data_IF_963213829321
#
_entry.id   IF_963213829321
#
_cell.length_a   1.000
_cell.length_b   1.000
_cell.length_c   1.000
_cell.angle_alpha   90.00
_cell.angle_beta   90.00
_cell.angle_gamma   90.00
#
_symmetry.space_group_name_H-M   'P 1'
#
loop_
_entity.id
_entity.type
_entity.pdbx_description
1 polymer ?
#
# COMPACT_ATOMS: atom_id res chain seq x y z
N UNK A 1 14.18 7.21 11.40
CA UNK A 1 14.65 8.08 10.59
C UNK A 1 13.64 9.03 10.86
N UNK A 2 12.67 9.27 10.38
CA UNK A 2 11.94 9.66 10.05
C UNK A 2 10.83 10.54 11.71
N UNK A 3 11.13 9.62 12.28
CA UNK A 3 10.37 10.31 13.66
C UNK A 3 11.77 11.15 14.23
N UNK A 4 12.72 11.21 13.96
CA UNK A 4 13.60 11.67 15.07
C UNK A 4 14.25 13.04 14.14
N UNK A 5 13.64 13.00 12.69
CA UNK A 5 13.51 14.47 11.63
C UNK A 5 11.74 14.70 11.52
N UNK A 6 11.82 15.82 12.97
CA UNK A 6 10.68 16.20 12.85
C UNK A 6 10.24 17.74 11.95
N UNK A 7 11.42 18.49 12.08
CA UNK A 7 11.59 19.71 11.63
C UNK A 7 12.01 19.86 10.23
N UNK A 8 12.15 18.95 9.40
CA UNK A 8 12.28 18.42 7.76
C UNK A 8 11.27 18.49 7.23
N UNK A 9 11.62 19.56 5.86
CA UNK A 9 10.20 20.36 5.00
C UNK A 9 10.12 18.89 4.05
N UNK A 10 10.59 17.46 3.90
CA UNK A 10 11.20 16.58 3.03
C UNK A 10 9.84 15.91 2.82
N UNK A 11 9.51 15.31 1.84
CA UNK A 11 8.16 14.13 1.75
C UNK A 11 8.96 13.16 2.41
N UNK A 12 8.49 12.61 3.99
CA UNK A 12 8.62 11.60 4.19
C UNK A 12 7.62 10.43 3.91
N UNK A 13 7.80 9.87 3.23
CA UNK A 13 7.45 8.28 1.83
C UNK A 13 7.83 7.37 2.14
N UNK A 14 7.18 6.19 2.84
CA UNK A 14 7.34 4.82 3.06
C UNK A 14 7.00 4.13 2.02
N UNK A 15 7.69 3.49 0.62
CA UNK A 15 6.67 2.35 -0.17
C UNK A 15 6.93 1.26 -0.07
N UNK A 16 5.67 0.07 0.45
CA UNK A 16 5.59 -1.02 0.30
C UNK A 16 6.06 -1.50 -1.16
N UNK A 17 6.59 -1.98 -1.81
CA UNK A 17 6.59 -2.40 -2.64
C UNK A 17 6.88 -3.75 -3.41
N UNK A 18 6.14 -4.09 -4.60
CA UNK A 18 6.32 -5.60 -4.37
C UNK A 18 5.25 -5.70 -6.08
N UNK A 19 4.79 -7.46 -6.40
CA UNK A 19 3.68 -7.84 -7.33
C UNK A 19 2.71 -7.59 -6.32
N UNK A 20 1.77 -7.78 -7.43
CA UNK A 20 0.27 -8.07 -6.82
C UNK A 20 0.07 -9.31 -6.35
N UNK A 21 -0.23 -9.37 -4.89
CA UNK A 21 -0.39 -10.92 -3.94
C UNK A 21 0.50 -10.92 -3.40
N UNK A 22 1.81 -10.17 -3.13
CA UNK A 22 3.09 -9.75 -2.27
C UNK A 22 2.62 -9.87 -0.58
N UNK A 23 1.87 -9.30 -0.67
CA UNK A 23 1.22 -8.83 0.46
C UNK A 23 1.96 -7.52 1.29
N UNK A 24 1.75 -6.43 0.36
CA UNK A 24 1.87 -5.12 0.26
C UNK A 24 1.22 -4.57 0.90
N UNK A 25 -0.33 -4.46 1.39
CA UNK A 25 -1.37 -4.23 1.97
C UNK A 25 -1.16 -4.23 3.55
N UNK A 26 -1.18 -5.91 3.73
CA UNK A 26 -0.63 -6.91 4.77
C UNK A 26 0.33 -6.69 5.96
N UNK A 27 1.46 -6.27 5.06
CA UNK A 27 2.81 -5.60 5.37
C UNK A 27 2.47 -4.44 6.09
N UNK A 28 1.97 -3.29 5.12
CA UNK A 28 1.88 -1.96 5.59
C UNK A 28 0.46 -1.99 6.58
N UNK A 29 -0.70 -2.60 6.52
CA UNK A 29 -1.35 -2.60 8.00
C UNK A 29 -0.91 -3.18 9.01
N UNK A 30 -0.10 -4.25 8.85
CA UNK A 30 0.75 -4.75 10.36
C UNK A 30 1.40 -3.67 10.73
N UNK A 31 2.27 -2.96 10.44
CA UNK A 31 3.12 -2.00 10.35
C UNK A 31 2.55 -0.86 11.22
N UNK A 32 1.35 -0.71 10.58
CA UNK A 32 0.11 0.67 11.37
C UNK A 32 -0.30 -0.09 12.74
N UNK A 33 -0.90 -1.44 12.90
CA UNK A 33 -1.33 -2.03 14.14
C UNK A 33 -0.49 -1.94 15.05
N UNK A 34 1.16 -1.83 14.67
CA UNK A 34 2.21 -2.27 15.14
C UNK A 34 2.58 -0.68 15.93
N UNK A 35 2.46 0.25 15.45
CA UNK A 35 2.84 1.43 15.27
C UNK A 35 1.74 2.06 16.47
N UNK A 36 0.66 1.65 16.14
CA UNK A 36 -0.83 2.35 17.50
C UNK A 36 -0.33 1.10 18.44
N UNK A 37 0.20 0.35 18.58
CA UNK A 37 -0.34 -0.54 19.74
C UNK A 37 1.25 -0.46 20.63
N UNK A 38 2.50 0.28 20.02
CA UNK A 38 3.49 0.17 20.65
C UNK A 38 3.25 1.00 22.04
N UNK A 39 3.56 0.46 22.88
CA UNK A 39 3.10 0.93 23.97
C UNK A 39 4.42 0.36 25.39
N UNK A 40 5.07 1.05 26.31
CA UNK A 40 5.78 0.30 26.99
C UNK A 40 5.10 -1.28 27.97
N UNK A 41 5.80 -2.44 28.07
CA UNK A 41 5.31 -4.01 28.32
C UNK A 41 4.20 -4.42 27.04
N UNK A 42 3.99 -4.31 25.80
CA UNK A 42 3.30 -3.80 25.11
C UNK A 42 4.09 -5.32 24.25
N UNK A 43 3.65 -6.14 23.74
CA UNK A 43 4.42 -7.89 22.96
C UNK A 43 4.72 -6.57 21.78
N UNK A 44 3.88 -5.55 20.92
CA UNK A 44 4.69 -4.73 19.58
C UNK A 44 5.79 -3.94 20.63
N UNK A 45 5.74 -3.15 21.44
CA UNK A 45 7.03 -2.99 22.32
C UNK A 45 8.60 -4.15 22.23
N UNK A 46 7.98 -5.11 22.79
CA UNK A 46 9.38 -6.14 22.66
C UNK A 46 9.91 -6.41 21.37
N UNK A 47 9.11 -5.83 20.16
CA UNK A 47 9.42 -6.16 18.56
C UNK A 47 9.95 -5.23 18.47
N UNK A 48 9.84 -3.94 18.59
CA UNK A 48 10.35 -2.61 18.26
C UNK A 48 11.31 -2.74 19.07
N UNK A 49 11.80 -3.08 20.47
CA UNK A 49 12.96 -3.40 21.15
C UNK A 49 13.98 -4.20 20.52
N UNK A 50 13.87 -5.30 19.62
CA UNK A 50 14.43 -6.38 19.48
C UNK A 50 15.07 -5.64 18.10
N UNK A 51 14.23 -5.21 17.22
CA UNK A 51 14.91 -3.94 15.99
C UNK A 51 15.52 -3.24 16.46
N UNK A 52 16.17 -2.89 17.14
CA UNK A 52 16.88 -1.30 18.01
C UNK A 52 15.78 0.24 17.54
N UNK A 53 14.40 0.08 17.67
CA UNK A 53 13.88 1.21 17.52
C UNK A 53 12.73 1.59 18.80
N UNK A 54 13.81 1.38 19.71
CA UNK A 54 12.81 2.15 20.77
C UNK A 54 12.39 3.55 20.88
N UNK A 55 12.81 4.57 19.85
CA UNK A 55 12.41 5.91 19.74
C UNK A 55 11.13 6.12 19.07
N UNK A 56 10.45 4.65 18.48
CA UNK A 56 9.33 4.40 18.13
C UNK A 56 8.25 4.72 19.46
N UNK A 57 8.44 4.15 20.47
CA UNK A 57 7.77 3.41 21.61
C UNK A 57 7.31 4.74 22.42
N UNK A 58 8.83 5.74 22.53
CA UNK A 58 8.22 7.16 22.87
C UNK A 58 7.77 8.50 22.15
N UNK A 59 7.22 7.79 20.49
CA UNK A 59 6.34 9.00 20.05
C UNK A 59 4.75 8.40 19.96
N UNK A 60 3.95 9.40 19.77
CA UNK A 60 2.66 8.99 19.88
C UNK A 60 2.12 9.05 18.29
N UNK A 61 1.95 8.12 17.76
CA UNK A 61 1.67 8.66 15.97
C UNK A 61 0.05 8.40 15.74
N UNK A 62 -0.92 8.92 14.94
CA UNK A 62 -2.31 9.27 14.63
C UNK A 62 -2.23 8.68 13.18
N UNK A 63 -2.97 7.16 13.38
CA UNK A 63 -3.05 6.44 11.88
C UNK A 63 -4.10 7.23 11.63
N UNK A 64 -4.07 7.40 10.13
CA UNK A 64 -5.58 8.07 9.86
C UNK A 64 -6.05 6.18 8.49
N UNK A 65 -6.97 6.02 8.14
CA UNK A 65 -7.68 4.96 8.06
C UNK A 65 -6.89 4.40 6.30
N UNK A 66 -7.04 3.37 6.21
CA UNK A 66 -6.02 3.28 4.61
C UNK A 66 -6.96 3.89 3.57
N UNK A 67 -6.61 4.61 2.76
CA UNK A 67 -7.15 4.82 1.39
C UNK A 67 -6.45 3.68 0.54
N UNK A 68 -7.25 3.18 0.03
CA UNK A 68 -7.31 2.97 -1.69
C UNK A 68 -8.22 3.63 -2.67
N UNK A 69 -7.36 3.95 -3.88
CA UNK A 69 -7.87 4.83 -4.77
C UNK A 69 -8.59 4.18 -5.62
N UNK A 70 -8.86 3.10 -5.69
CA UNK A 70 -9.68 1.99 -7.19
C UNK A 70 -11.04 2.36 -6.14
N UNK A 71 -11.69 2.92 -5.26
CA UNK A 71 -12.50 2.68 -4.70
C UNK A 71 -13.47 4.01 -5.22
N UNK A 72 -12.55 5.02 -5.45
CA UNK A 72 -13.70 6.43 -5.29
C UNK A 72 -13.38 6.82 -6.94
N UNK A 73 -14.33 7.50 -7.58
CA UNK A 73 -14.72 8.32 -8.79
C UNK A 73 -13.91 9.45 -9.07
N UNK A 74 -13.69 9.23 -10.23
CA UNK A 74 -12.66 10.43 -10.96
C UNK A 74 -12.57 11.68 -10.51
N UNK A 75 -13.88 12.04 -9.71
CA UNK A 75 -14.11 13.49 -9.27
C UNK A 75 -12.93 13.98 -8.18
N UNK A 76 -12.64 12.64 -7.57
CA UNK A 76 -12.27 12.44 -6.03
C UNK A 76 -11.08 12.98 -6.47
N UNK A 77 -10.18 14.23 -5.09
CA UNK A 77 -8.92 14.20 -5.11
C UNK A 77 -8.50 13.60 -3.66
N UNK A 78 -7.42 12.81 -3.91
CA UNK A 78 -6.80 12.36 -2.67
C UNK A 78 -6.35 13.25 -1.07
N UNK A 79 -6.24 14.27 -1.40
CA UNK A 79 -6.00 15.25 -0.71
C UNK A 79 -7.38 15.41 -0.01
N UNK A 80 -8.62 15.78 -0.68
CA UNK A 80 -9.72 15.97 -0.31
C UNK A 80 -10.34 14.17 0.77
N UNK A 81 -9.70 13.12 -0.02
CA UNK A 81 -10.29 12.03 0.73
C UNK A 81 -9.26 11.78 2.16
N UNK A 82 -7.91 12.31 1.97
CA UNK A 82 -7.45 12.04 3.14
C UNK A 82 -7.76 13.19 4.33
N UNK A 83 -8.49 14.72 3.98
CA UNK A 83 -9.18 15.40 4.75
C UNK A 83 -10.06 14.89 5.20
N UNK A 84 -11.21 14.39 4.44
CA UNK A 84 -12.48 14.08 4.89
C UNK A 84 -12.07 12.69 5.78
N UNK A 85 -11.19 11.67 5.99
CA UNK A 85 -10.77 10.63 6.85
C UNK A 85 -10.14 11.21 7.98
N UNK A 86 -9.63 12.22 8.21
CA UNK A 86 -9.08 13.09 9.19
C UNK A 86 -10.04 13.77 9.89
N UNK A 87 -11.15 14.34 9.09
CA UNK A 87 -12.15 14.71 9.91
C UNK A 87 -13.34 13.67 10.65
N UNK A 88 -13.33 12.41 9.72
CA UNK A 88 -14.06 11.01 10.40
C UNK A 88 -13.38 10.71 11.27
N UNK A 89 -11.72 10.72 11.69
CA UNK A 89 -10.83 10.68 13.12
C UNK A 89 -11.35 11.26 14.42
N UNK A 90 -11.27 12.74 13.78
CA UNK A 90 -11.82 13.82 14.60
C UNK A 90 -13.05 13.48 15.13
N UNK A 91 -14.43 13.07 14.62
CA UNK A 91 -15.43 13.00 14.96
C UNK A 91 -15.77 11.41 15.95
N UNK A 92 -15.00 10.41 15.50
CA UNK A 92 -14.97 9.34 16.48
C UNK A 92 -14.30 9.82 17.69
N UNK A 93 -13.31 10.20 17.73
CA UNK A 93 -12.17 11.07 18.94
C UNK A 93 -13.71 11.93 19.86
N UNK A 94 -14.16 12.79 19.25
CA UNK A 94 -15.07 13.46 19.98
C UNK A 94 -16.32 13.15 20.36
N UNK A 95 -16.47 11.81 19.54
CA UNK A 95 -17.92 11.19 20.53
C UNK A 95 -17.36 10.00 21.89
N UNK A 96 -16.05 10.02 21.88
CA UNK A 96 -15.52 9.01 22.69
C UNK A 96 -15.13 10.18 24.07
N UNK A 97 -14.76 10.86 23.72
CA UNK A 97 -13.79 11.73 24.97
C UNK A 97 -14.47 13.40 25.43
N UNK A 98 -14.24 13.48 26.32
CA UNK A 98 -14.48 15.17 26.45
C UNK A 98 -13.66 15.79 26.21
N UNK A 99 -13.34 16.55 25.15
CA UNK A 99 -12.04 17.43 24.42
C UNK A 99 -12.99 19.34 25.07
N UNK A 100 -10.94 19.53 25.36
CA UNK A 100 -11.53 21.09 25.50
C UNK A 100 -11.78 21.86 24.18
N UNK A 101 -13.03 22.86 24.52
CA UNK A 101 -13.78 23.18 23.50
C UNK A 101 -12.67 24.24 22.55
N UNK A 102 -11.83 25.12 22.79
CA UNK A 102 -10.80 25.70 22.36
C UNK A 102 -10.02 25.09 21.46
N UNK A 103 -9.45 23.93 21.74
CA UNK A 103 -8.90 23.09 20.24
C UNK A 103 -9.52 22.73 19.76
N UNK A 104 -11.08 22.31 19.50
CA UNK A 104 -12.22 21.61 18.78
C UNK A 104 -12.37 22.88 18.06
N UNK A 105 -12.77 23.92 18.60
CA UNK A 105 -13.24 25.38 17.46
C UNK A 105 -12.15 25.45 16.51
N UNK A 106 -10.63 25.90 17.48
CA UNK A 106 -9.52 25.94 16.29
C UNK A 106 -9.48 24.58 15.12
N UNK A 107 -9.43 23.62 15.61
CA UNK A 107 -9.66 22.19 14.48
C UNK A 107 -10.34 22.53 12.93
N UNK A 108 -11.94 22.77 13.69
CA UNK A 108 -13.41 22.92 12.76
C UNK A 108 -12.96 24.04 12.01
N UNK A 109 -12.12 25.31 12.20
CA UNK A 109 -12.05 26.58 11.15
C UNK A 109 -11.00 25.78 10.53
N UNK A 110 -10.01 25.48 10.81
CA UNK A 110 -8.92 25.47 9.81
C UNK A 110 -9.52 23.48 9.13
N UNK A 111 -10.13 22.95 9.33
CA UNK A 111 -11.02 22.10 8.38
C UNK A 111 -11.51 23.13 7.77
N UNK A 112 -12.66 24.05 7.84
CA UNK A 112 -13.76 24.43 6.82
C UNK A 112 -12.46 25.62 5.78
N UNK A 113 -11.26 26.43 6.17
CA UNK A 113 -10.37 27.00 5.78
C UNK A 113 -9.84 26.06 4.24
N UNK A 114 -9.52 24.98 5.04
CA UNK A 114 -8.80 23.91 4.16
C UNK A 114 -9.71 23.44 2.72
N UNK A 115 -10.65 22.89 3.53
CA UNK A 115 -11.92 22.59 2.60
C UNK A 115 -12.50 23.82 0.97
N UNK A 116 -12.81 25.05 1.90
CA UNK A 116 -12.92 26.12 1.18
C UNK A 116 -11.87 26.50 -0.43
N UNK A 117 -10.66 26.49 0.29
CA UNK A 117 -9.17 26.34 -0.43
C UNK A 117 -9.74 25.26 -1.58
N UNK A 118 -9.89 24.04 -1.44
CA UNK A 118 -9.68 22.77 -2.41
C UNK A 118 -11.26 23.12 -3.38
N UNK A 119 -12.26 23.22 -2.83
CA UNK A 119 -13.28 23.82 -3.96
C UNK A 119 -12.87 25.24 -4.69
N UNK A 120 -12.39 25.66 -3.90
CA UNK A 120 -11.81 26.86 -4.91
C UNK A 120 -10.63 26.78 -6.05
N UNK A 121 -10.10 25.74 -5.92
CA UNK A 121 -9.30 25.10 -6.93
C UNK A 121 -9.50 23.94 -7.75
N UNK A 122 -10.83 23.41 -7.58
CA UNK A 122 -11.56 22.42 -8.00
C UNK A 122 -12.56 23.30 -9.60
N UNK A 123 -12.71 24.18 -9.62
CA UNK A 123 -13.52 25.13 -10.18
C UNK A 123 -12.41 25.10 -11.65
N UNK A 124 -13.16 24.03 -12.40
CA UNK A 124 -12.20 23.86 -13.66
C UNK A 124 -12.58 25.52 -14.90
N UNK A 125 -13.56 26.14 -14.84
CA UNK A 125 -13.20 27.52 -15.76
C UNK A 125 -12.82 28.52 -15.60
N UNK A 126 -11.32 28.54 -15.23
CA UNK A 126 -10.32 29.96 -15.21
C UNK A 126 -10.65 30.52 -16.46
N UNK A 127 -10.67 30.21 -17.44
CA UNK A 127 -10.56 30.54 -18.74
C UNK A 127 -12.00 31.66 -19.00
N UNK A 128 -12.44 31.19 -18.00
CA UNK A 128 -13.98 32.20 -18.23
C UNK A 128 -14.33 33.25 -16.91
N UNK A 129 -12.97 33.45 -16.29
CA UNK A 129 -12.63 33.90 -14.72
C UNK A 129 -12.84 35.57 -15.15
N UNK A 130 -12.72 36.42 -14.25
CA UNK A 130 -11.99 37.87 -14.12
C UNK A 130 -10.90 37.81 -13.76
N UNK A 131 -10.19 38.70 -14.26
CA UNK A 131 -8.46 38.59 -13.60
C UNK A 131 -8.30 38.61 -12.16
N UNK A 132 -9.20 39.43 -11.11
CA UNK A 132 -9.17 39.30 -9.68
C UNK A 132 -9.65 37.83 -9.30
N UNK A 133 -10.22 37.02 -9.96
CA UNK A 133 -10.87 35.81 -9.72
C UNK A 133 -9.75 34.60 -9.94
N UNK A 134 -8.90 35.04 -10.89
CA UNK A 134 -7.36 33.68 -11.22
C UNK A 134 -6.61 34.20 -10.42
N UNK A 135 -6.27 35.58 -9.53
CA UNK A 135 -5.58 35.74 -9.05
C UNK A 135 -5.47 35.19 -7.68
N UNK A 136 -7.25 35.58 -6.71
CA UNK A 136 -7.82 34.67 -5.81
C UNK A 136 -7.18 33.11 -5.91
N UNK A 137 -7.53 32.30 -6.92
CA UNK A 137 -7.24 31.00 -7.17
C UNK A 137 -6.04 30.70 -7.23
N UNK A 138 -4.58 31.22 -7.84
CA UNK A 138 -3.38 31.38 -7.38
C UNK A 138 -2.94 31.19 -5.92
N UNK A 139 -3.47 32.53 -5.27
CA UNK A 139 -3.12 32.99 -4.33
C UNK A 139 -3.55 31.32 -3.23
N UNK A 140 -4.83 31.22 -3.45
CA UNK A 140 -5.10 29.63 -2.44
C UNK A 140 -4.02 28.84 -2.83
N UNK A 141 -3.89 28.68 -4.13
CA UNK A 141 -3.12 27.58 -4.31
C UNK A 141 -1.39 27.55 -3.51
N UNK A 142 -0.94 28.74 -3.73
CA UNK A 142 0.38 28.63 -2.88
C UNK A 142 0.03 28.92 -1.31
N UNK A 143 -1.16 29.17 -0.84
CA UNK A 143 -1.65 28.96 0.61
C UNK A 143 -1.78 27.81 1.30
N UNK A 144 -2.28 27.10 0.28
CA UNK A 144 -3.09 25.69 0.60
C UNK A 144 -2.01 24.76 0.94
N UNK A 145 -0.71 24.59 0.99
CA UNK A 145 0.27 23.82 1.81
C UNK A 145 0.26 24.61 3.24
N UNK A 146 0.77 25.64 3.10
CA UNK A 146 0.87 26.32 5.00
C UNK A 146 -0.47 25.94 5.39
N UNK A 147 -1.83 26.45 4.56
CA UNK A 147 -3.02 25.91 5.83
C UNK A 147 -2.94 24.13 5.92
N UNK A 148 -2.90 23.17 5.13
CA UNK A 148 -2.71 21.65 4.98
C UNK A 148 -1.64 21.54 6.31
N UNK A 149 -0.14 22.21 6.40
CA UNK A 149 0.66 21.81 7.76
C UNK A 149 0.05 22.67 8.62
N UNK A 150 -0.89 23.62 8.76
CA UNK A 150 -1.25 24.06 9.87
C UNK A 150 -2.22 23.22 10.58
N UNK A 151 -3.67 22.43 9.51
CA UNK A 151 -4.86 21.37 10.11
C UNK A 151 -4.32 19.82 10.33
N UNK A 152 -2.47 19.77 10.23
CA UNK A 152 -1.60 18.79 10.49
C UNK A 152 -1.24 18.87 11.85
N UNK A 153 -1.02 20.15 12.50
CA UNK A 153 -0.43 20.52 13.38
C UNK A 153 -2.15 20.64 14.79
N UNK A 154 -2.80 21.11 14.20
CA UNK A 154 -4.09 21.20 14.91
C UNK A 154 -4.81 19.84 15.13
N UNK A 155 -4.73 19.04 14.14
CA UNK A 155 -5.23 17.81 14.03
C UNK A 155 -4.60 16.71 15.44
N UNK A 156 -3.31 16.66 15.47
CA UNK A 156 -2.51 16.12 15.89
C UNK A 156 -2.39 16.47 17.39
N UNK A 157 -2.33 18.10 17.43
CA UNK A 157 -2.49 18.69 19.10
C UNK A 157 -3.98 18.28 19.78
N UNK A 158 -5.17 17.98 18.36
CA UNK A 158 -6.39 17.41 19.54
C UNK A 158 -6.60 15.82 19.41
N UNK A 159 -5.61 15.29 18.33
CA UNK A 159 -5.05 13.46 19.02
C UNK A 159 -4.64 13.65 20.31
N UNK A 160 -3.42 14.43 20.47
CA UNK A 160 -2.27 14.43 21.53
C UNK A 160 -1.65 13.28 21.00
N UNK A 161 -1.21 13.53 19.77
CA UNK A 161 -0.04 13.00 19.03
C UNK A 161 1.41 14.15 18.39
N UNK A 162 1.69 12.91 17.84
CA UNK A 162 3.40 13.52 17.38
C UNK A 162 3.43 13.69 15.82
N UNK A 163 3.28 12.39 15.35
CA UNK A 163 2.70 12.23 14.00
C UNK A 163 1.84 11.74 13.53
N UNK A 164 1.43 12.13 12.05
CA UNK A 164 0.52 11.62 11.27
C UNK A 164 0.87 10.76 10.33
N UNK A 165 0.46 9.62 9.93
CA UNK A 165 0.56 8.59 9.16
C UNK A 165 -0.42 8.53 8.37
N UNK A 166 -0.18 8.73 6.92
CA UNK A 166 -1.64 8.73 5.66
C UNK A 166 -1.20 7.31 5.02
N UNK A 167 -1.54 6.08 5.38
CA UNK A 167 -1.58 5.18 4.06
C UNK A 167 -2.60 4.94 3.28
N UNK A 168 -1.76 5.16 1.94
CA UNK A 168 -2.46 5.05 0.92
C UNK A 168 -1.98 3.56 -0.08
N UNK A 169 -3.23 2.74 0.11
CA UNK A 169 -2.82 1.35 -1.18
C UNK A 169 -3.15 1.61 -2.23
N UNK A 170 -2.75 0.78 -3.06
CA UNK A 170 -2.38 0.20 -4.46
C UNK A 170 -2.72 1.34 -5.37
N UNK A 171 -1.97 2.67 -5.18
CA UNK A 171 -2.20 4.16 -5.92
C UNK A 171 -1.42 3.89 -7.96
N UNK A 172 -1.04 2.68 -7.62
CA UNK A 172 -0.25 2.12 -9.17
C UNK A 172 -1.40 2.02 -9.94
N UNK A 173 -2.52 1.36 -9.55
CA UNK A 173 -4.11 0.78 -9.61
C UNK A 173 -4.87 2.01 -10.34
N UNK A 174 -4.58 2.65 -10.26
CA UNK A 174 -5.26 4.36 -10.75
C UNK A 174 -4.74 4.65 -11.78
N UNK A 175 -4.44 4.14 -12.70
CA UNK A 175 -3.78 4.21 -14.01
C UNK A 175 -3.78 6.05 -14.55
N UNK A 176 -4.91 6.14 -14.77
CA UNK A 176 -5.79 7.51 -15.03
C UNK A 176 -5.00 8.69 -14.05
N UNK A 177 -5.17 8.50 -13.11
CA UNK A 177 -4.83 9.86 -11.78
C UNK A 177 -3.66 9.30 -10.92
N UNK A 178 -3.24 8.29 -11.31
CA UNK A 178 -1.67 7.95 -10.07
C UNK A 178 -0.88 9.09 -10.27
N UNK A 179 -0.27 10.01 -11.48
CA UNK A 179 0.41 11.02 -11.54
C UNK A 179 0.18 11.96 -10.49
N UNK A 180 -1.29 11.85 -10.67
CA UNK A 180 -2.15 13.28 -10.62
C UNK A 180 -2.25 13.41 -8.85
N UNK A 181 -1.94 12.09 -8.30
CA UNK A 181 -2.34 11.78 -6.90
C UNK A 181 -1.19 11.80 -6.55
N UNK A 182 0.44 11.25 -6.96
CA UNK A 182 1.50 11.55 -6.17
C UNK A 182 2.21 12.52 -6.08
N UNK A 183 1.95 14.44 -7.29
CA UNK A 183 1.92 15.18 -7.47
C UNK A 183 1.19 16.13 -6.58
N UNK A 184 0.39 15.74 -5.92
CA UNK A 184 -0.84 15.85 -4.88
C UNK A 184 -0.33 15.59 -3.37
N UNK A 185 0.58 14.40 -3.31
CA UNK A 185 0.50 13.76 -2.20
C UNK A 185 2.64 14.94 -1.97
N UNK A 186 3.10 14.89 -3.24
CA UNK A 186 4.20 15.71 -3.07
C UNK A 186 4.51 16.85 -2.89
N UNK A 187 3.42 17.90 -3.30
CA UNK A 187 2.76 19.32 -3.17
C UNK A 187 2.28 19.20 -1.60
N UNK A 188 1.67 18.29 -1.23
CA UNK A 188 0.36 19.04 0.10
C UNK A 188 0.66 18.24 1.27
N UNK A 189 1.33 16.91 1.00
CA UNK A 189 1.78 15.96 2.12
C UNK A 189 3.19 16.22 2.67
N UNK A 190 3.77 16.78 1.87
CA UNK A 190 5.36 17.37 2.53
C UNK A 190 5.30 18.28 3.51
N UNK A 191 4.67 17.66 4.88
CA UNK A 191 4.39 18.32 5.68
C UNK A 191 5.75 17.70 7.27
N UNK A 192 6.34 18.84 7.89
CA UNK A 192 7.60 17.96 8.87
C UNK A 192 6.42 16.70 9.89
N UNK A 193 5.48 16.92 10.23
CA UNK A 193 4.77 15.86 11.09
C UNK A 193 4.09 14.99 10.39
N UNK A 194 4.08 14.60 9.02
CA UNK A 194 3.20 14.26 8.37
C UNK A 194 4.21 12.94 7.34
N UNK A 195 3.85 11.42 7.24
CA UNK A 195 4.91 10.58 6.98
C UNK A 195 3.47 9.58 5.92
N UNK A 196 3.91 9.31 5.03
CA UNK A 196 2.76 9.12 4.07
C UNK A 196 3.55 7.56 3.55
N UNK A 197 2.43 6.73 3.75
CA UNK A 197 2.80 4.66 3.59
C UNK A 197 1.91 4.66 2.20
N UNK A 198 2.81 4.34 1.16
CA UNK A 198 2.01 4.01 -0.57
C UNK A 198 2.20 2.45 -0.15
N UNK A 199 1.52 1.78 -0.92
CA UNK A 199 1.45 0.32 -1.38
C UNK A 199 1.60 0.26 -2.96
N UNK A 200 2.65 0.05 -3.59
CA UNK A 200 2.68 0.31 -4.97
C UNK A 200 3.72 -0.89 -5.95
N UNK A 201 3.59 -1.00 -7.05
CA UNK A 201 4.62 -1.75 -7.84
C UNK A 201 5.14 -0.52 -8.83
N UNK A 202 6.59 -0.47 -8.37
CA UNK A 202 7.29 0.52 -8.69
C UNK A 202 7.65 0.94 -10.32
N UNK A 203 7.39 -0.54 -11.22
CA UNK A 203 7.27 -0.53 -12.85
C UNK A 203 6.25 0.17 -13.19
N UNK A 204 4.74 -0.70 -12.65
CA UNK A 204 3.84 -0.04 -12.93
C UNK A 204 3.57 1.66 -12.53
N UNK A 205 3.68 2.16 -11.76
CA UNK A 205 4.19 3.54 -11.48
C UNK A 205 4.81 4.45 -12.34
N UNK A 206 6.11 3.68 -12.97
CA UNK A 206 7.01 4.07 -13.39
C UNK A 206 6.60 4.56 -14.65
N UNK A 207 5.75 3.55 -15.45
CA UNK A 207 5.06 3.13 -17.16
C UNK A 207 4.24 4.75 -17.31
N UNK A 208 3.10 4.45 -15.97
CA UNK A 208 1.77 5.76 -15.67
C UNK A 208 2.40 7.05 -15.38
N UNK A 209 3.52 7.41 -14.49
CA UNK A 209 4.25 8.32 -15.13
C UNK A 209 5.05 8.65 -15.98
N UNK A 210 6.26 7.91 -17.32
CA UNK A 210 6.21 7.71 -18.36
C UNK A 210 4.80 8.35 -19.23
N UNK A 211 3.89 7.96 -19.54
CA UNK A 211 2.82 8.12 -19.79
C UNK A 211 1.81 9.42 -19.94
N UNK A 212 2.41 9.91 -18.91
CA UNK A 212 2.09 11.13 -18.26
C UNK A 212 2.80 12.58 -18.73
N UNK A 213 3.98 12.18 -18.63
CA UNK A 213 5.09 12.82 -19.58
C UNK A 213 5.00 12.97 -20.76
N UNK A 214 4.89 11.90 -21.37
CA UNK A 214 4.76 11.76 -23.00
C UNK A 214 3.19 12.84 -23.49
N UNK A 215 2.68 12.34 -22.52
CA UNK A 215 1.02 13.35 -23.10
C UNK A 215 1.45 14.77 -22.69
N UNK A 216 2.04 14.91 -21.75
CA UNK A 216 2.34 16.71 -21.86
C UNK A 216 3.42 17.06 -22.85
N UNK A 217 4.22 16.46 -23.67
CA UNK A 217 5.59 16.78 -24.19
C UNK A 217 4.89 17.10 -25.35
N UNK A 218 3.38 15.74 -25.87
CA UNK A 218 2.90 15.66 -26.92
C UNK A 218 1.70 16.34 -27.56
N UNK A 219 1.57 17.38 -26.21
CA UNK A 219 0.23 18.31 -26.72
C UNK A 219 0.84 19.78 -27.15
N UNK A 220 0.37 19.96 -28.34
CA UNK A 220 0.86 21.14 -29.17
C UNK A 220 0.53 22.43 -28.72
N UNK A 221 -0.19 22.59 -27.87
CA UNK A 221 -1.07 23.63 -26.97
C UNK A 221 0.50 24.62 -25.81
N UNK A 222 1.21 23.05 -25.88
CA UNK A 222 2.71 23.81 -24.98
C UNK A 222 4.07 24.00 -25.86
N UNK A 223 3.92 24.90 -26.56
CA UNK A 223 4.76 25.36 -27.26
C UNK A 223 5.14 25.30 -28.96
N UNK A 224 5.07 25.88 -29.87
CA UNK A 224 5.29 25.97 -30.77
C UNK A 224 6.69 25.89 -30.93
N UNK A 225 7.11 24.42 -30.37
CA UNK A 225 8.75 24.10 -31.22
C UNK A 225 8.67 23.30 -32.33
N UNK A 226 8.18 23.91 -33.62
CA UNK A 226 9.12 23.14 -34.53
C UNK A 226 10.55 23.09 -34.47
N UNK A 227 10.93 21.68 -34.39
CA UNK A 227 11.97 21.09 -34.85
C UNK A 227 12.35 19.46 -34.50
N UNK A 228 11.94 18.57 -35.34
CA UNK A 228 12.69 17.44 -35.62
C UNK A 228 13.07 16.65 -34.44
N UNK A 229 13.05 16.92 -33.22
CA UNK A 229 14.16 16.13 -32.47
C UNK A 229 12.97 15.94 -31.37
N UNK A 230 12.32 14.69 -32.24
CA UNK A 230 11.45 13.77 -30.79
C UNK A 230 11.98 13.85 -29.37
N UNK A 231 11.28 13.85 -28.52
CA UNK A 231 12.08 13.53 -27.34
C UNK A 231 12.47 11.85 -27.50
N UNK A 232 13.38 11.42 -27.00
CA UNK A 232 13.88 10.30 -27.35
C UNK A 232 12.90 9.20 -25.76
N UNK A 233 12.74 8.48 -26.45
CA UNK A 233 11.74 7.35 -25.32
C UNK A 233 12.32 6.77 -23.77
N UNK A 234 14.29 6.86 -24.17
CA UNK A 234 14.80 6.62 -23.02
C UNK A 234 14.84 8.23 -21.98
N UNK A 235 14.89 8.97 -22.91
CA UNK A 235 14.94 10.42 -21.75
C UNK A 235 13.45 10.71 -20.74
N UNK A 236 12.32 10.24 -21.36
CA UNK A 236 11.31 10.11 -20.72
C UNK A 236 11.15 9.48 -19.69
N UNK A 237 11.64 8.06 -19.98
CA UNK A 237 12.02 6.65 -18.70
C UNK A 237 13.14 7.48 -17.81
N UNK A 238 13.62 8.10 -18.20
CA UNK A 238 14.75 8.41 -17.34
C UNK A 238 14.19 9.66 -16.29
N UNK A 239 13.62 10.71 -17.09
CA UNK A 239 12.86 11.77 -16.28
C UNK A 239 11.87 10.94 -14.96
N UNK A 240 11.18 9.84 -15.70
CA UNK A 240 10.32 9.50 -14.81
C UNK A 240 10.93 8.24 -13.71
N UNK A 241 11.88 8.25 -13.56
CA UNK A 241 12.41 7.29 -13.05
C UNK A 241 12.92 8.45 -11.59
N UNK A 242 13.35 9.30 -11.90
CA UNK A 242 14.28 10.31 -11.12
C UNK A 242 12.76 10.98 -10.52
N UNK A 243 11.57 11.09 -11.15
CA UNK A 243 10.76 11.49 -10.38
C UNK A 243 10.17 10.97 -9.65
N UNK A 244 10.05 9.34 -9.53
CA UNK A 244 10.00 8.39 -8.53
C UNK A 244 10.69 8.36 -7.88
N UNK A 245 11.88 8.45 -7.39
CA UNK A 245 13.32 8.74 -6.66
C UNK A 245 13.17 9.55 -5.55
N UNK A 246 12.36 10.93 -6.38
CA UNK A 246 11.88 11.73 -5.45
C UNK A 246 10.77 11.42 -4.77
N UNK A 247 9.83 11.20 -5.69
CA UNK A 247 8.76 10.74 -4.61
C UNK A 247 9.20 9.71 -3.49
N UNK A 248 9.81 8.53 -3.64
CA UNK A 248 10.06 7.47 -2.96
C UNK A 248 11.71 7.09 -3.23
N UNK A 249 12.18 7.82 -2.19
CA UNK A 249 13.69 7.25 -2.63
C UNK A 249 13.86 5.81 -2.40
N UNK A 250 14.57 5.26 -2.39
CA UNK A 250 15.04 4.08 -2.46
C UNK A 250 15.29 3.30 -1.54
N UNK A 251 16.30 4.36 -0.31
CA UNK A 251 16.15 3.79 0.76
C UNK A 251 14.89 4.03 1.90
N UNK A 252 13.89 4.35 1.22
CA UNK A 252 12.65 4.33 1.76
C UNK A 252 11.68 3.17 1.11
N UNK A 253 11.85 2.50 0.32
CA UNK A 253 11.41 1.61 -0.05
C UNK A 253 11.14 0.26 0.37
N UNK A 254 10.48 -0.57 0.71
CA UNK A 254 10.69 -1.78 1.53
C UNK A 254 10.02 -3.07 0.76
N UNK A 255 11.12 -3.48 -0.20
CA UNK A 255 10.48 -4.49 -0.77
C UNK A 255 9.87 -6.06 -0.19
N UNK A 256 8.79 -6.18 -0.66
CA UNK A 256 8.09 -7.75 -0.64
C UNK A 256 9.09 -8.95 -0.87
N UNK A 257 9.14 -9.70 0.20
CA UNK A 257 9.96 -10.96 0.14
C UNK A 257 9.44 -11.99 -1.00
N UNK A 258 9.59 -12.44 -2.05
CA UNK A 258 9.55 -13.68 -3.05
C UNK A 258 9.21 -14.77 -2.16
N UNK A 259 7.83 -15.21 -2.61
CA UNK A 259 7.99 -16.54 -1.88
C UNK A 259 9.04 -17.72 -1.48
N UNK A 260 9.79 -17.89 -2.35
CA UNK A 260 11.29 -18.45 -2.30
C UNK A 260 12.10 -18.21 -1.00
N UNK A 261 12.09 -16.94 -1.34
CA UNK A 261 12.82 -16.17 -0.07
C UNK A 261 12.53 -16.89 1.40
N UNK A 262 11.72 -16.67 1.15
CA UNK A 262 10.38 -17.36 2.73
C UNK A 262 10.51 -19.21 2.89
N UNK A 263 11.81 -20.02 2.00
CA UNK A 263 11.35 -21.22 2.38
C UNK A 263 11.72 -21.71 3.58
N UNK A 264 12.37 -21.47 4.32
CA UNK A 264 12.81 -21.60 5.57
C UNK A 264 11.91 -21.00 6.93
N UNK A 265 10.58 -20.47 6.34
CA UNK A 265 9.76 -19.94 7.27
C UNK A 265 9.23 -21.06 7.76
N UNK A 266 9.11 -21.33 8.96
CA UNK A 266 7.78 -22.15 9.79
C UNK A 266 6.40 -21.74 9.54
N UNK A 267 4.90 -22.79 8.74
CA UNK A 267 4.15 -21.57 8.78
C UNK A 267 2.74 -22.82 10.01
N UNK A 268 2.30 -22.41 10.99
CA UNK A 268 1.13 -23.20 11.47
C UNK A 268 -0.28 -23.03 10.77
N UNK A 269 -0.58 -23.80 10.61
CA UNK A 269 -2.19 -24.07 9.62
C UNK A 269 -3.30 -24.71 10.16
N UNK A 270 -4.33 -24.06 10.15
CA UNK A 270 -5.44 -24.78 11.09
C UNK A 270 -5.60 -26.13 10.64
N UNK A 271 -5.70 -27.11 10.79
CA UNK A 271 -6.55 -28.50 10.79
C UNK A 271 -8.14 -28.21 10.61
N UNK A 272 -9.18 -28.73 9.14
CA UNK A 272 -10.03 -29.15 9.50
C UNK A 272 -10.56 -29.67 10.65
N UNK A 273 -9.90 -30.28 11.30
CA UNK A 273 -10.37 -31.36 12.37
C UNK A 273 -10.45 -30.29 14.05
N UNK A 274 -9.48 -28.96 13.57
CA UNK A 274 -9.35 -28.46 14.83
C UNK A 274 -7.67 -28.47 15.34
N UNK A 275 -7.29 -29.38 14.89
CA UNK A 275 -5.24 -29.25 15.32
C UNK A 275 -4.60 -28.06 14.51
N UNK A 276 -3.49 -28.07 14.82
CA UNK A 276 -2.68 -27.16 13.59
C UNK A 276 -1.50 -27.76 13.47
N UNK A 277 -1.17 -27.62 12.06
CA UNK A 277 -0.37 -28.41 10.98
C UNK A 277 0.76 -27.37 11.05
N UNK A 278 2.11 -27.71 11.39
CA UNK A 278 3.28 -27.60 11.36
C UNK A 278 4.02 -27.57 9.96
N UNK A 279 4.25 -27.09 8.94
CA UNK A 279 5.44 -27.16 8.64
C UNK A 279 6.78 -25.93 8.60
N UNK A 280 7.62 -27.03 8.90
CA UNK A 280 8.92 -26.46 9.01
C UNK A 280 10.20 -25.84 7.95
N UNK A 281 9.48 -26.43 6.42
CA UNK A 281 10.38 -26.14 5.48
C UNK A 281 9.44 -25.41 4.48
N UNK A 282 8.73 -24.57 4.13
CA UNK A 282 7.59 -23.94 2.90
C UNK A 282 7.98 -24.89 1.43
N UNK A 283 9.55 -25.04 1.67
CA UNK A 283 9.87 -25.81 0.41
C UNK A 283 9.49 -27.10 -0.04
N UNK A 284 9.38 -27.94 1.04
CA UNK A 284 9.50 -29.58 1.31
C UNK A 284 7.97 -29.46 1.73
N UNK A 285 7.67 -29.01 2.97
CA UNK A 285 6.31 -29.37 3.51
C UNK A 285 5.18 -28.79 2.37
N UNK A 286 4.95 -28.18 1.05
CA UNK A 286 4.10 -28.31 0.51
C UNK A 286 4.10 -28.95 -0.70
N UNK A 287 4.87 -29.59 -1.03
CA UNK A 287 5.44 -30.93 -2.07
C UNK A 287 4.87 -32.25 -1.16
N UNK A 288 5.01 -32.41 0.40
CA UNK A 288 4.62 -33.31 1.10
C UNK A 288 3.41 -33.46 1.53
N UNK A 289 2.60 -31.94 1.31
CA UNK A 289 0.76 -31.70 1.78
C UNK A 289 0.20 -32.55 0.59
N UNK A 290 0.68 -32.07 -0.99
CA UNK A 290 0.56 -32.12 -2.11
C UNK A 290 0.24 -33.92 -2.22
N UNK A 291 1.90 -34.31 -1.53
CA UNK A 291 1.50 -35.95 -2.01
C UNK A 291 0.86 -36.88 -0.64
N UNK A 292 0.78 -35.89 0.29
CA UNK A 292 0.04 -36.97 1.72
C UNK A 292 -1.62 -36.66 0.95
N UNK A 293 -2.10 -35.22 0.30
CA UNK A 293 -3.46 -35.49 -0.01
C UNK A 293 -4.15 -36.16 -1.39
N UNK A 294 -2.94 -35.83 -2.06
CA UNK A 294 -3.14 -36.39 -3.79
C UNK A 294 -2.56 -37.37 -3.94
N UNK A 295 -1.59 -37.96 -3.67
CA UNK A 295 -0.44 -38.83 -4.22
C UNK A 295 0.12 -38.40 -5.39
N UNK A 296 0.17 -37.09 -5.86
CA UNK A 296 0.90 -37.18 -6.75
C UNK A 296 2.05 -36.86 -6.36
N UNK A 297 3.40 -36.75 -7.41
CA UNK A 297 4.68 -37.26 -6.54
C UNK A 297 5.12 -36.01 -7.56
N UNK A 298 5.73 -34.47 -7.31
CA UNK A 298 6.68 -33.82 -8.20
C UNK A 298 7.73 -33.77 -7.28
N UNK A 299 8.64 -33.82 -8.97
CA UNK A 299 10.49 -34.16 -8.59
C UNK A 299 10.70 -32.61 -8.87
N UNK A 300 11.27 -32.61 -7.63
CA UNK A 300 12.14 -30.99 -7.49
C UNK A 300 13.62 -31.23 -7.38
N UNK A 301 14.44 -30.42 -8.29
CA UNK A 301 15.64 -30.97 -8.84
C UNK A 301 16.45 -29.99 -7.52
N UNK A 302 17.13 -30.42 -7.18
CA UNK A 302 18.40 -30.20 -5.98
C UNK A 302 18.07 -28.44 -5.85
N UNK A 303 18.37 -27.70 -6.72
CA UNK A 303 18.61 -26.60 -6.61
C UNK A 303 17.51 -25.00 -7.06
N UNK A 304 16.18 -26.19 -7.47
CA UNK A 304 15.26 -25.24 -8.13
C UNK A 304 13.95 -25.41 -7.52
N UNK A 305 13.16 -24.11 -7.75
CA UNK A 305 11.62 -24.33 -7.26
C UNK A 305 10.92 -25.43 -7.94
N UNK A 306 10.33 -26.11 -7.15
CA UNK A 306 8.97 -26.72 -8.21
C UNK A 306 8.35 -25.71 -8.61
N UNK A 307 7.88 -25.91 -10.00
CA UNK A 307 7.37 -25.12 -10.74
C UNK A 307 5.74 -25.03 -10.40
N UNK A 308 5.38 -26.04 -9.69
CA UNK A 308 3.73 -26.14 -9.33
C UNK A 308 3.52 -25.32 -7.91
N UNK A 309 4.87 -25.18 -7.05
CA UNK A 309 4.96 -24.23 -5.79
C UNK A 309 4.51 -22.77 -6.22
N UNK A 310 3.50 -21.73 -6.00
CA UNK A 310 3.67 -20.54 -6.71
C UNK A 310 4.90 -19.65 -6.08
N UNK A 311 5.03 -18.50 -6.91
CA UNK A 311 6.07 -17.57 -6.29
C UNK A 311 5.21 -16.66 -5.51
N UNK A 312 4.07 -16.24 -5.53
CA UNK A 312 3.33 -15.49 -5.43
C UNK A 312 2.96 -15.84 -4.11
N UNK A 313 2.83 -14.75 -2.42
CA UNK A 313 2.37 -15.50 -1.62
C UNK A 313 0.79 -15.77 -1.56
N UNK A 314 -0.73 -14.84 -1.98
CA UNK A 314 -1.15 -15.11 -2.20
C UNK A 314 -1.70 -16.53 -2.83
N UNK A 315 -1.48 -16.51 -4.27
CA UNK A 315 -1.15 -17.77 -4.55
C UNK A 315 -1.27 -18.70 -3.96
N UNK A 316 0.09 -19.04 -2.90
CA UNK A 316 0.92 -20.18 -1.73
C UNK A 316 -0.13 -20.21 -1.21
N UNK A 317 -0.97 -19.50 -0.24
CA UNK A 317 -1.84 -19.53 0.71
C UNK A 317 -2.99 -20.07 -0.03
N UNK A 318 -3.26 -19.27 -0.67
CA UNK A 318 -4.70 -20.48 -1.62
C UNK A 318 -4.67 -22.12 -1.71
N UNK A 319 -3.33 -22.09 -2.38
CA UNK A 319 -2.94 -23.52 -2.23
C UNK A 319 -2.84 -24.27 -1.40
N UNK A 320 -2.51 -23.81 -0.67
CA UNK A 320 -1.93 -24.26 1.06
C UNK A 320 -3.52 -24.45 1.65
N UNK A 321 -4.53 -23.28 1.52
CA UNK A 321 -5.96 -23.85 1.93
C UNK A 321 -6.64 -25.02 1.46
N UNK A 322 -6.46 -24.91 0.25
CA UNK A 322 -6.89 -25.70 -0.55
C UNK A 322 -6.40 -27.11 -0.08
N UNK A 323 -5.14 -27.25 -0.24
CA UNK A 323 -4.42 -28.29 0.37
C UNK A 323 -4.90 -28.74 1.64
N UNK A 324 -5.21 -28.45 3.23
CA UNK A 324 -5.31 -27.95 3.73
C UNK A 324 -7.17 -28.63 4.17
N UNK A 325 -7.71 -27.81 3.50
CA UNK A 325 -9.34 -28.54 3.38
C UNK A 325 -9.38 -30.17 2.95
N UNK A 326 -8.48 -30.63 1.95
CA UNK A 326 -8.55 -31.72 1.91
C UNK A 326 -8.60 -32.65 2.76
N UNK A 327 -9.52 -33.86 2.61
CA UNK A 327 -9.17 -35.18 3.41
C UNK A 327 -8.20 -35.73 3.68
N UNK A 328 -7.26 -36.11 4.75
CA UNK A 328 -6.09 -37.27 4.98
C UNK A 328 -6.42 -38.48 4.33
N UNK A 329 -5.34 -38.65 3.87
CA UNK A 329 -5.16 -40.22 2.76
C UNK A 329 -4.32 -41.03 4.02
N UNK A 330 -4.53 -41.67 4.31
CA UNK A 330 -3.47 -42.80 5.19
C UNK A 330 -3.37 -43.47 4.32
N UNK A 331 -2.28 -43.97 4.46
CA UNK A 331 -1.41 -45.17 3.64
C UNK A 331 -1.66 -46.43 3.83
N UNK A 332 -3.20 -47.29 4.42
CA UNK A 332 -3.96 -48.09 4.89
C UNK A 332 -5.03 -48.29 3.86
N UNK A 333 -4.47 -49.47 2.92
CA UNK A 333 -5.28 -49.88 1.56
C UNK A 333 -7.33 -49.91 1.86
N UNK A 334 -7.65 -49.22 2.35
CA UNK A 334 -9.01 -49.68 2.83
C UNK A 334 -9.82 -48.74 1.48
N UNK A 335 -11.10 -49.36 1.50
CA UNK A 335 -11.76 -49.09 0.10
C UNK A 335 -12.10 -47.43 0.18
N UNK A 336 -12.72 -47.34 1.78
CA UNK A 336 -13.19 -46.20 1.70
C UNK A 336 -12.70 -45.19 2.02
N UNK A 337 -11.26 -45.40 1.31
CA UNK A 337 -10.92 -43.75 1.24
C UNK A 337 -10.41 -43.68 -0.04
N UNK A 338 -10.72 -44.26 -1.35
CA UNK A 338 -11.14 -44.74 -2.81
C UNK A 338 -11.26 -43.24 -3.23
N UNK A 339 -12.63 -42.98 -2.61
CA UNK A 339 -13.50 -42.15 -2.76
C UNK A 339 -12.87 -40.79 -2.41
N UNK A 340 -12.80 -40.60 -1.02
CA UNK A 340 -11.54 -39.35 -0.74
C UNK A 340 -10.85 -38.94 -1.71
N UNK A 341 -9.67 -39.48 -2.07
CA UNK A 341 -8.32 -39.52 -3.04
C UNK A 341 -9.21 -39.09 -3.99
N UNK A 342 -9.81 -39.74 -4.84
CA UNK A 342 -9.99 -39.38 -6.46
C UNK A 342 -11.25 -37.83 -5.92
N UNK A 343 -11.97 -37.55 -5.33
CA UNK A 343 -12.20 -36.48 -4.71
C UNK A 343 -10.97 -35.11 -4.59
N UNK A 344 -10.22 -35.61 -3.90
CA UNK A 344 -8.94 -34.93 -3.79
C UNK A 344 -8.15 -34.42 -4.75
N UNK A 345 -7.87 -35.50 -5.75
CA UNK A 345 -7.36 -35.55 -6.97
C UNK A 345 -7.97 -34.18 -8.26
N UNK A 346 -8.92 -34.74 -8.22
CA UNK A 346 -10.37 -33.86 -9.07
C UNK A 346 -9.93 -32.51 -8.45
N UNK A 347 -10.13 -32.03 -7.23
CA UNK A 347 -9.70 -30.75 -6.91
C UNK A 347 -8.81 -30.28 -6.97
N UNK A 348 -7.94 -30.82 -7.04
CA UNK A 348 -6.13 -30.77 -7.33
C UNK A 348 -6.05 -30.27 -8.33
N UNK A 349 -6.42 -31.08 -9.40
CA UNK A 349 -6.49 -31.00 -11.30
C UNK A 349 -6.65 -29.82 -11.54
N UNK A 350 -8.41 -29.55 -10.83
CA UNK A 350 -8.75 -28.32 -10.96
C UNK A 350 -8.24 -27.29 -10.79
N UNK A 351 -7.63 -27.04 -9.75
CA UNK A 351 -6.92 -25.60 -9.42
C UNK A 351 -5.73 -25.73 -10.58
N UNK A 352 -4.81 -26.98 -10.92
CA UNK A 352 -3.59 -26.72 -12.10
C UNK A 352 -4.25 -25.92 -13.16
N UNK A 353 -5.54 -26.67 -13.48
CA UNK A 353 -6.00 -25.88 -14.57
C UNK A 353 -6.62 -24.90 -14.72
N UNK A 354 -6.90 -24.20 -13.55
CA UNK A 354 -7.15 -22.91 -12.85
C UNK A 354 -5.48 -22.22 -13.54
N UNK A 355 -4.41 -22.47 -12.53
CA UNK A 355 -4.00 -21.58 -12.40
C UNK A 355 -2.84 -21.81 -13.32
N UNK A 356 -2.87 -22.68 -14.09
CA UNK A 356 -1.90 -22.92 -14.87
C UNK A 356 -2.10 -22.80 -16.56
N UNK A 357 -3.37 -22.98 -17.14
CA UNK A 357 -3.93 -22.58 -17.93
C UNK A 357 -3.49 -20.89 -18.21
N UNK A 358 -3.37 -19.90 -16.96
CA UNK A 358 -3.04 -19.05 -17.30
C UNK A 358 -1.59 -18.40 -17.28
N UNK A 359 -0.72 -19.15 -17.09
CA UNK A 359 1.13 -19.52 -17.25
C UNK A 359 1.14 -19.57 -18.76
N UNK A 360 0.62 -20.54 -18.81
CA UNK A 360 1.06 -21.35 -20.68
C UNK A 360 0.20 -20.84 -21.54
N UNK A 361 -0.99 -20.46 -21.40
CA UNK A 361 -1.57 -19.25 -22.66
C UNK A 361 -0.84 -18.28 -23.02
N UNK A 362 0.67 -18.76 -23.70
CA UNK A 362 1.64 -18.13 -24.35
C UNK A 362 0.77 -17.86 -25.89
#
# INVERSE_FOLDING_TARGET
AFVRDKESETLKCVAFCGDRGEGKTSCMTTTQGIIEQVKEKSDAYSYVDKIGCKDLANTKCSVVEVTDPSFFDDSHNILQITIGKLYNSYRRKQEECKVDYGKKNKLLETFSRVNASLLTLQKDDIDSMNDLHRLAVLATGITLRDQIAELVNEYLNFMAADILIVPIDDIDLNIAYAYRMCEQIRKYLCVPQCVVFLSLKIEQLQYVVENAFAATIKNPNIGKASDSNGFNFDEIAEMAKKYINKLVPVNSRVEMPKAYSLAEVKLELPTSNGGIMTMESMKKGVLELIYNRTRYLFYNPADSISPIVPNNLRDLFNLIALLAAMEEIPDSRELTKKHALETNKNMFKLYLFTVWKKRFDI
#
